data_IF_330899122855
#
_entry.id   IF_330899122855
#
_cell.length_a   1.000
_cell.length_b   1.000
_cell.length_c   1.000
_cell.angle_alpha   90.00
_cell.angle_beta   90.00
_cell.angle_gamma   90.00
#
_symmetry.space_group_name_H-M   'P 1'
#
loop_
_entity.id
_entity.type
_entity.pdbx_description
1 polymer ?
#
# COMPACT_ATOMS: atom_id res chain seq x y z
N UNK A 1 17.28 -0.40 -4.09
CA UNK A 1 16.09 -0.27 -2.52
C UNK A 1 15.93 -1.60 -2.49
N UNK A 2 16.32 -2.33 -1.53
CA UNK A 2 15.63 -3.99 -1.62
C UNK A 2 14.51 -3.66 -0.86
N UNK A 3 13.39 -4.07 -1.12
CA UNK A 3 11.86 -3.75 -1.52
C UNK A 3 11.37 -5.10 -0.77
N UNK A 4 10.98 -4.86 0.69
CA UNK A 4 9.75 -6.49 1.19
C UNK A 4 8.52 -6.36 0.68
N UNK A 5 7.77 -6.71 -0.12
CA UNK A 5 6.45 -7.15 -0.12
C UNK A 5 5.54 -7.86 0.90
N UNK A 6 4.77 -7.79 1.81
CA UNK A 6 4.57 -8.84 2.51
C UNK A 6 2.42 -9.02 2.55
N UNK A 7 2.43 -10.37 1.72
CA UNK A 7 1.00 -10.96 1.94
C UNK A 7 0.53 -11.50 3.30
N UNK A 8 -0.05 -10.66 4.22
CA UNK A 8 -1.00 -11.01 5.63
C UNK A 8 -1.80 -12.46 5.30
N UNK A 9 -2.04 -13.21 5.67
CA UNK A 9 -3.39 -13.35 5.82
C UNK A 9 -3.71 -12.89 7.57
N UNK A 10 -4.50 -11.69 7.39
CA UNK A 10 -5.12 -11.19 8.45
C UNK A 10 -6.43 -11.65 8.94
N UNK A 11 -6.02 -11.73 10.45
CA UNK A 11 -7.19 -12.23 11.69
C UNK A 11 -7.84 -10.99 11.88
N UNK A 12 -9.28 -10.97 11.64
CA UNK A 12 -10.22 -9.67 11.77
C UNK A 12 -10.06 -9.42 13.56
N UNK A 13 -9.97 -8.46 13.93
CA UNK A 13 -9.94 -8.06 15.30
C UNK A 13 -9.06 -8.65 15.92
N UNK A 14 -7.66 -9.31 15.67
CA UNK A 14 -6.91 -9.86 16.13
C UNK A 14 -5.12 -9.37 15.99
N UNK A 15 -4.75 -7.66 16.47
CA UNK A 15 -4.15 -7.21 16.18
C UNK A 15 -2.73 -8.34 16.77
N UNK A 16 -3.17 -9.04 17.83
CA UNK A 16 -1.53 -9.43 18.47
C UNK A 16 -0.58 -10.48 17.23
N UNK A 17 -2.04 -11.54 16.53
CA UNK A 17 -1.50 -12.57 15.49
C UNK A 17 -1.21 -11.55 14.26
N UNK A 18 -1.78 -10.52 13.88
CA UNK A 18 -1.93 -10.00 12.90
C UNK A 18 -0.16 -9.16 12.87
N UNK A 19 0.06 -8.82 14.33
CA UNK A 19 1.67 -7.90 14.32
C UNK A 19 2.27 -9.25 14.59
N UNK A 20 2.24 -10.13 15.26
CA UNK A 20 3.04 -11.22 15.53
C UNK A 20 3.63 -11.49 13.70
N UNK A 21 2.52 -12.16 13.01
CA UNK A 21 3.01 -12.50 11.88
C UNK A 21 3.50 -11.66 10.33
N UNK A 22 3.52 -10.29 10.75
CA UNK A 22 4.15 -9.27 10.17
C UNK A 22 5.58 -8.91 10.80
N UNK A 23 5.77 -9.34 12.34
CA UNK A 23 6.95 -9.58 12.86
C UNK A 23 7.80 -10.49 11.81
N UNK A 24 7.26 -11.98 12.09
CA UNK A 24 7.95 -12.70 11.59
C UNK A 24 8.36 -12.59 9.99
N UNK A 25 7.84 -11.99 9.05
CA UNK A 25 8.08 -11.46 7.78
C UNK A 25 9.29 -10.48 7.67
N UNK A 26 8.84 -9.63 8.77
CA UNK A 26 10.13 -8.30 8.81
C UNK A 26 11.54 -9.23 9.09
N UNK A 27 11.28 -10.06 9.77
CA UNK A 27 12.97 -11.32 10.43
C UNK A 27 12.76 -11.87 9.56
N UNK A 28 12.08 -12.77 8.87
CA UNK A 28 12.30 -13.47 7.29
C UNK A 28 13.60 -12.53 6.03
N UNK A 29 13.13 -11.25 6.33
CA UNK A 29 13.79 -10.63 5.06
C UNK A 29 14.60 -9.30 6.07
N UNK A 30 15.26 -9.69 6.44
CA UNK A 30 16.04 -8.72 8.00
C UNK A 30 16.91 -7.66 7.55
N UNK A 31 17.20 -8.09 6.03
CA UNK A 31 18.33 -6.76 4.79
C UNK A 31 17.43 -5.67 4.11
N UNK A 32 16.09 -5.83 3.99
CA UNK A 32 14.90 -5.11 3.43
C UNK A 32 15.20 -3.74 4.08
N UNK A 33 15.32 -2.84 3.05
CA UNK A 33 15.24 -1.26 3.24
C UNK A 33 13.95 -0.60 3.97
N UNK A 34 12.88 -1.33 2.89
CA UNK A 34 11.23 -1.44 2.79
C UNK A 34 10.47 -2.11 2.65
N UNK A 35 9.68 -1.93 3.75
CA UNK A 35 8.66 -3.20 4.10
C UNK A 35 7.38 -2.50 4.02
N UNK A 36 6.30 -3.36 3.05
CA UNK A 36 4.67 -3.08 2.72
C UNK A 36 3.79 -3.94 3.16
N UNK A 37 3.20 -3.18 3.95
CA UNK A 37 1.85 -4.10 4.73
C UNK A 37 0.56 -3.75 4.17
N UNK A 38 -0.22 -4.89 4.23
CA UNK A 38 -1.76 -4.67 3.51
C UNK A 38 -2.14 -3.47 3.79
N UNK A 39 -3.80 -3.57 3.46
CA UNK A 39 -4.85 -2.08 3.88
C UNK A 39 -4.94 -3.05 5.67
N UNK A 40 -4.91 -1.70 6.32
CA UNK A 40 -5.93 -2.02 7.17
C UNK A 40 -5.10 -3.23 8.17
N UNK A 41 -4.33 -3.56 7.97
CA UNK A 41 -3.08 -4.46 8.47
C UNK A 41 -3.21 -5.25 10.10
N UNK A 42 -3.32 -4.53 10.52
CA UNK A 42 -3.33 -5.22 12.08
C UNK A 42 -4.79 -5.55 12.31
N UNK A 43 -6.13 -5.16 11.81
CA UNK A 43 -7.44 -4.89 12.22
C UNK A 43 -8.24 -5.68 11.20
N UNK A 44 -7.69 -6.00 10.46
CA UNK A 44 -8.87 -6.20 9.37
C UNK A 44 -9.64 -5.44 8.61
N UNK A 45 -10.32 -5.15 7.31
CA UNK A 45 -10.89 -4.41 6.73
C UNK A 45 -12.50 -4.19 7.92
N UNK A 46 -12.81 -3.04 9.17
CA UNK A 46 -13.79 -2.84 9.37
C UNK A 46 -14.35 -1.80 8.76
N UNK A 47 -15.73 -2.07 8.19
CA UNK A 47 -16.37 -1.26 7.42
C UNK A 47 -17.33 -0.19 8.89
N UNK A 48 -17.40 -0.84 10.23
CA UNK A 48 -17.91 -0.28 11.51
C UNK A 48 -17.16 0.04 12.28
N UNK A 49 -15.75 0.77 12.49
CA UNK A 49 -14.71 0.65 13.95
C UNK A 49 -15.30 1.15 14.68
N UNK A 50 -15.17 0.34 15.81
CA UNK A 50 -15.03 0.35 16.94
C UNK A 50 -14.04 1.39 18.09
N UNK A 51 -14.20 1.34 19.07
CA UNK A 51 -13.09 2.22 19.95
C UNK A 51 -11.77 0.58 20.66
N UNK A 52 -12.80 -0.53 20.29
CA UNK A 52 -11.16 -2.01 19.82
C UNK A 52 -10.65 -1.80 18.72
N UNK A 53 -11.56 -1.24 17.61
CA UNK A 53 -10.61 -1.15 16.54
C UNK A 53 -9.48 -0.33 16.54
N UNK A 54 -10.23 0.82 16.70
CA UNK A 54 -8.69 1.92 16.94
C UNK A 54 -7.80 1.43 17.89
N UNK A 55 -8.46 1.22 18.61
CA UNK A 55 -7.41 0.54 20.33
C UNK A 55 -6.04 -0.51 19.23
N UNK A 56 -6.76 -1.37 18.66
CA UNK A 56 -5.91 -2.44 17.83
C UNK A 56 -4.70 -1.71 16.65
N UNK A 57 -5.60 -0.71 16.11
CA UNK A 57 -5.10 -0.03 15.12
C UNK A 57 -3.69 0.90 15.82
N UNK A 58 -3.99 1.15 16.67
CA UNK A 58 -3.00 1.98 17.49
C UNK A 58 -1.79 1.10 17.97
N UNK A 59 -1.86 -0.25 18.51
CA UNK A 59 -1.06 -1.15 18.87
C UNK A 59 -0.20 -1.28 17.30
N UNK A 60 -0.52 -1.74 16.30
CA UNK A 60 -0.45 -1.74 14.95
C UNK A 60 0.92 -0.53 14.85
N UNK A 61 -0.18 0.69 14.72
CA UNK A 61 0.61 2.13 14.79
C UNK A 61 2.59 2.05 15.23
N UNK A 62 2.01 1.31 16.66
CA UNK A 62 3.44 1.88 17.51
C UNK A 62 4.41 0.71 17.42
N UNK A 63 4.04 -0.49 16.72
CA UNK A 63 4.70 -1.59 16.05
C UNK A 63 5.55 -0.65 15.00
N UNK A 64 4.64 -0.66 13.75
CA UNK A 64 5.22 0.15 13.31
C UNK A 64 6.65 0.92 13.38
N UNK A 65 6.35 1.92 14.22
CA UNK A 65 7.11 3.67 14.36
C UNK A 65 8.47 2.56 15.09
N UNK A 66 8.17 1.66 16.03
CA UNK A 66 9.55 1.29 17.08
C UNK A 66 10.05 -0.19 16.09
N UNK A 67 9.56 -0.90 15.52
CA UNK A 67 9.83 -1.70 14.49
C UNK A 67 11.06 -0.95 13.08
N UNK A 68 10.24 0.29 12.78
CA UNK A 68 11.34 0.62 11.93
C UNK A 68 12.52 1.62 12.41
N UNK A 69 12.08 2.23 13.88
CA UNK A 69 13.57 2.59 14.52
C UNK A 69 14.32 1.66 15.14
N UNK A 70 13.94 0.35 15.37
CA UNK A 70 15.15 -0.47 15.68
C UNK A 70 15.96 -1.53 14.84
N UNK A 71 15.14 -1.61 13.82
CA UNK A 71 15.95 -2.07 12.25
C UNK A 71 16.41 -0.84 11.64
N UNK A 72 16.12 0.48 11.64
CA UNK A 72 16.67 1.21 10.47
C UNK A 72 16.44 0.90 9.72
N UNK A 73 14.74 0.87 9.49
CA UNK A 73 14.32 0.91 7.70
C UNK A 73 12.76 1.81 7.92
N UNK A 74 12.21 1.23 6.88
CA UNK A 74 11.19 1.91 6.02
C UNK A 74 10.18 0.68 6.55
N UNK A 75 8.93 1.22 6.80
CA UNK A 75 7.31 0.32 7.14
C UNK A 75 6.29 1.05 6.47
N UNK A 76 5.64 0.47 5.92
CA UNK A 76 4.20 1.48 5.23
C UNK A 76 3.11 0.17 5.46
N UNK A 77 1.85 0.52 5.50
CA UNK A 77 0.67 0.11 5.43
C UNK A 77 -0.37 0.68 6.19
N UNK A 78 -1.69 0.40 5.89
CA UNK A 78 -2.68 1.30 6.85
C UNK A 78 -3.56 0.61 7.85
N UNK A 79 -4.36 2.17 8.03
CA UNK A 79 -5.12 1.25 9.69
C UNK A 79 -6.23 2.22 9.57
N UNK A 80 -7.29 1.64 10.09
CA UNK A 80 -7.87 2.43 10.40
C UNK A 80 -7.77 3.65 11.89
N UNK A 81 -7.77 4.78 11.99
CA UNK A 81 -7.76 5.75 12.54
C UNK A 81 -8.81 6.66 12.88
N UNK A 82 -8.83 7.55 14.15
CA UNK A 82 -9.56 8.58 14.74
C UNK A 82 -9.17 9.61 14.83
N UNK A 83 -9.39 10.72 14.00
CA UNK A 83 -8.75 12.35 13.77
C UNK A 83 -9.91 13.20 13.92
N UNK A 84 -10.11 14.05 14.67
CA UNK A 84 -10.83 15.07 15.10
C UNK A 84 -12.36 14.64 15.18
N UNK A 85 -12.82 13.32 15.70
CA UNK A 85 -13.61 12.99 15.75
C UNK A 85 -14.60 11.97 14.90
N UNK A 86 -14.16 11.90 13.79
CA UNK A 86 -13.73 11.21 12.25
C UNK A 86 -12.96 9.87 11.90
N UNK A 87 -13.33 8.66 11.44
CA UNK A 87 -12.67 7.99 11.36
C UNK A 87 -11.93 7.73 9.38
N UNK A 88 -11.04 7.44 9.43
CA UNK A 88 -10.08 7.76 8.34
C UNK A 88 -9.37 6.50 7.94
N UNK A 89 -9.20 5.87 6.87
CA UNK A 89 -8.59 4.51 6.03
C UNK A 89 -7.25 5.50 5.70
N UNK A 90 -5.75 5.44 7.15
CA UNK A 90 -5.07 6.06 6.77
C UNK A 90 -3.52 5.37 6.80
N UNK A 91 -2.90 5.16 5.34
CA UNK A 91 -1.36 4.97 5.21
C UNK A 91 -0.78 5.56 5.93
N UNK A 92 0.29 5.10 6.42
CA UNK A 92 1.77 5.85 7.57
C UNK A 92 2.74 5.26 6.60
N UNK A 93 3.66 5.69 6.59
CA UNK A 93 5.33 5.67 6.28
C UNK A 93 6.02 5.79 7.26
N UNK A 94 6.60 5.14 8.28
CA UNK A 94 7.47 4.92 9.05
C UNK A 94 9.09 4.61 8.56
N UNK A 95 9.81 6.02 8.87
CA UNK A 95 11.12 5.58 9.01
C UNK A 95 11.76 6.00 9.79
N UNK A 96 12.71 4.76 10.27
CA UNK A 96 13.58 4.89 11.12
C UNK A 96 13.04 5.28 12.86
N UNK A 97 11.92 5.38 13.04
CA UNK A 97 11.15 5.84 14.61
C UNK A 97 10.49 6.77 13.91
N UNK A 98 10.30 7.54 12.68
CA UNK A 98 9.87 8.82 12.67
C UNK A 98 8.77 9.12 11.06
N UNK A 99 7.44 9.32 11.31
CA UNK A 99 6.80 9.37 10.85
C UNK A 99 6.95 10.55 9.52
N UNK A 100 7.44 10.02 8.10
CA UNK A 100 7.67 10.55 6.98
C UNK A 100 6.33 11.27 6.62
N UNK A 101 5.20 10.53 6.00
CA UNK A 101 3.77 11.08 5.84
C UNK A 101 2.91 10.28 5.92
N UNK A 102 1.89 10.70 5.98
CA UNK A 102 0.32 9.65 5.90
C UNK A 102 -0.37 10.33 4.66
N UNK A 103 -1.05 9.20 4.42
CA UNK A 103 -2.10 9.23 3.59
C UNK A 103 -3.67 8.80 3.79
N UNK A 104 -4.21 9.64 3.87
CA UNK A 104 -6.12 9.23 4.02
C UNK A 104 -6.55 9.01 2.70
N UNK A 105 -7.34 7.87 2.87
CA UNK A 105 -7.85 7.01 1.75
C UNK A 105 -9.03 7.89 0.71
N UNK A 106 -8.68 8.44 -0.19
CA UNK A 106 -9.34 9.51 -0.72
C UNK A 106 -10.78 8.55 -1.43
N UNK A 107 -10.63 7.83 -2.27
CA UNK A 107 -11.94 6.93 -2.77
C UNK A 107 -12.14 5.85 -1.88
N UNK A 108 -13.32 6.24 -0.98
CA UNK A 108 -13.93 5.21 -0.33
C UNK A 108 -14.81 3.96 -0.97
N UNK A 109 -15.00 2.60 -0.35
CA UNK A 109 -15.43 1.89 -1.08
C UNK A 109 -16.86 2.07 -0.57
N UNK A 110 -17.67 2.49 -1.53
CA UNK A 110 -19.14 3.41 -1.01
C UNK A 110 -19.77 1.97 -1.60
N UNK A 111 -19.59 0.80 -2.69
CA UNK A 111 -20.08 -0.29 -2.77
C UNK A 111 -20.42 -1.41 -1.22
N UNK A 112 -19.28 -1.13 -0.56
CA UNK A 112 -19.27 -2.05 0.49
C UNK A 112 -19.89 -0.83 2.06
N UNK A 113 -20.05 0.19 1.42
CA UNK A 113 -20.42 1.28 2.86
C UNK A 113 -18.99 1.69 3.49
N UNK A 114 -18.31 1.86 3.06
CA UNK A 114 -17.18 2.55 3.73
C UNK A 114 -17.49 3.58 4.06
N UNK A 115 -17.96 4.82 3.11
CA UNK A 115 -18.16 5.80 3.70
C UNK A 115 -19.17 6.41 3.78
N UNK A 116 -19.77 5.47 4.68
CA UNK A 116 -20.53 5.27 5.46
C UNK A 116 -20.30 5.94 7.15
N UNK A 117 -19.10 5.44 7.51
CA UNK A 117 -18.45 5.30 8.45
C UNK A 117 -16.47 5.85 8.19
N UNK A 118 -15.99 6.02 7.38
CA UNK A 118 -14.89 6.80 7.13
C UNK A 118 -15.16 8.28 6.09
N UNK A 119 -14.35 9.20 6.71
CA UNK A 119 -14.05 10.48 5.74
C UNK A 119 -12.81 10.40 5.08
N UNK A 120 -13.45 10.88 3.78
CA UNK A 120 -11.90 10.58 2.53
C UNK A 120 -11.07 11.47 2.61
N UNK A 121 -9.76 11.16 2.26
CA UNK A 121 -8.77 12.48 2.06
C UNK A 121 -8.92 13.33 1.06
N UNK A 122 -8.14 14.32 1.03
CA UNK A 122 -8.24 15.56 0.62
C UNK A 122 -7.33 15.02 -0.91
N UNK A 123 -5.61 15.20 -0.07
CA UNK A 123 -4.64 15.08 -1.10
C UNK A 123 -3.99 13.88 -1.05
N UNK A 124 -3.23 13.72 -2.32
CA UNK A 124 -2.23 13.09 -2.52
C UNK A 124 -0.81 13.39 -1.93
N UNK A 125 -0.15 12.59 -1.51
CA UNK A 125 1.33 12.68 -0.53
C UNK A 125 1.81 11.63 -1.14
N UNK A 126 3.73 12.12 -1.34
CA UNK A 126 4.81 11.60 -2.01
C UNK A 126 5.70 11.88 -0.85
N UNK A 127 6.90 10.54 -0.18
CA UNK A 127 8.15 10.88 0.56
C UNK A 127 9.23 10.52 -0.18
N UNK A 128 10.38 10.71 0.28
CA UNK A 128 11.59 10.33 0.18
C UNK A 128 12.03 9.35 0.61
N UNK A 129 12.40 8.11 0.03
CA UNK A 129 12.78 7.03 0.44
C UNK A 129 14.19 6.38 0.17
N UNK A 130 15.49 6.53 0.88
CA UNK A 130 16.57 6.53 0.03
C UNK A 130 16.42 7.35 -0.86
N UNK A 131 16.65 7.20 -2.60
CA UNK A 131 16.76 7.47 -3.65
C UNK A 131 15.39 7.70 -4.32
N UNK A 132 14.13 6.73 -3.79
CA UNK A 132 12.85 6.90 -4.25
C UNK A 132 11.97 7.61 -4.13
N UNK A 133 10.97 8.39 -4.93
CA UNK A 133 9.89 9.15 -4.33
C UNK A 133 8.81 7.92 -4.37
N UNK A 134 8.21 7.85 -3.12
CA UNK A 134 7.51 6.84 -3.14
C UNK A 134 5.75 7.27 -2.73
N UNK A 135 4.68 7.62 -3.83
CA UNK A 135 3.36 7.58 -3.43
C UNK A 135 2.82 6.85 -2.79
N UNK A 136 1.94 6.26 -1.71
CA UNK A 136 1.39 5.54 -1.31
C UNK A 136 -0.39 5.99 -1.74
N UNK A 137 -0.90 4.75 -1.83
CA UNK A 137 -2.55 5.14 -2.03
C UNK A 137 -2.84 3.42 -1.40
N UNK A 138 -4.42 3.38 -1.37
CA UNK A 138 -5.34 2.52 -0.73
C UNK A 138 -6.23 1.76 -1.32
N UNK A 139 -5.68 0.49 -1.97
CA UNK A 139 -7.24 -0.29 -2.55
C UNK A 139 -8.10 0.23 -3.49
N UNK A 140 -9.31 0.59 -2.97
CA UNK A 140 -9.77 1.36 -4.18
C UNK A 140 -9.64 2.62 -5.33
N UNK A 141 -8.68 3.45 -4.76
CA UNK A 141 -8.10 4.29 -5.00
C UNK A 141 -7.36 4.25 -6.85
N UNK A 142 -6.91 2.61 -6.67
CA UNK A 142 -6.39 1.58 -7.54
C UNK A 142 -7.57 2.02 -8.92
N UNK A 143 -8.67 2.23 -8.71
CA UNK A 143 -9.66 2.54 -10.21
C UNK A 143 -9.78 3.79 -10.27
N UNK A 144 -9.20 4.25 -9.81
CA UNK A 144 -8.99 6.13 -10.22
C UNK A 144 -7.82 6.79 -10.72
N UNK A 145 -7.45 6.33 -12.12
CA UNK A 145 -6.21 6.79 -12.91
C UNK A 145 -6.12 8.24 -12.75
N UNK A 146 -7.13 9.11 -12.88
CA UNK A 146 -6.78 10.95 -12.75
C UNK A 146 -5.81 11.13 -11.82
N UNK A 147 -6.27 10.40 -10.50
CA UNK A 147 -5.86 10.29 -9.03
C UNK A 147 -4.24 10.35 -8.89
N UNK A 148 -4.01 9.18 -9.50
CA UNK A 148 -2.81 8.37 -9.55
C UNK A 148 -1.35 9.38 -10.29
N UNK A 149 -2.17 9.95 -11.45
CA UNK A 149 -1.10 10.49 -12.87
C UNK A 149 -0.28 10.71 -12.05
N UNK A 150 1.07 10.60 -12.93
CA UNK A 150 2.65 10.71 -12.62
C UNK A 150 2.56 12.49 -13.09
N UNK A 151 3.02 13.12 -12.64
CA UNK A 151 3.57 14.59 -13.40
C UNK A 151 5.27 14.49 -13.10
N UNK A 152 5.86 13.42 -13.42
CA UNK A 152 7.25 13.10 -12.71
C UNK A 152 7.44 13.50 -11.12
N UNK A 153 6.94 13.52 -10.51
CA UNK A 153 6.52 13.66 -9.11
C UNK A 153 6.74 12.44 -8.15
N UNK A 154 6.54 11.35 -8.78
CA UNK A 154 7.21 10.14 -7.91
C UNK A 154 7.96 8.95 -8.97
N UNK A 155 8.55 8.05 -8.18
CA UNK A 155 9.09 6.70 -8.81
C UNK A 155 8.53 5.33 -8.75
N UNK A 156 7.63 5.07 -7.31
CA UNK A 156 7.11 3.91 -6.93
C UNK A 156 5.76 4.62 -6.49
N UNK A 157 4.69 3.96 -7.37
CA UNK A 157 3.59 3.66 -6.81
C UNK A 157 2.94 2.85 -5.76
N UNK A 158 2.10 2.95 -4.64
CA UNK A 158 1.86 1.71 -4.01
C UNK A 158 0.42 1.73 -3.66
N UNK A 159 -0.04 0.55 -4.03
CA UNK A 159 -1.23 -0.10 -3.26
C UNK A 159 -0.99 -1.11 -2.37
N UNK A 160 -1.73 -0.76 -1.07
CA UNK A 160 -1.54 -1.38 -0.22
C UNK A 160 -3.52 -1.96 -0.13
N UNK A 161 -4.03 -3.07 0.11
CA UNK A 161 -5.29 -3.49 -0.36
C UNK A 161 -5.97 -4.84 1.09
N UNK A 162 -7.06 -4.60 0.52
CA UNK A 162 -8.09 -5.71 0.87
C UNK A 162 -8.69 -6.33 -0.33
N UNK A 163 -8.25 -6.96 -1.40
CA UNK A 163 -8.87 -6.88 -2.54
C UNK A 163 -9.61 -8.07 -2.67
N UNK A 164 -10.80 -8.62 -2.87
CA UNK A 164 -10.86 -10.16 -3.15
C UNK A 164 -11.01 -10.78 -4.28
N UNK A 165 -11.07 -11.97 -3.77
CA UNK A 165 -11.03 -12.85 -5.27
C UNK A 165 -11.56 -12.70 -6.02
N UNK A 166 -13.12 -12.25 -5.92
CA UNK A 166 -13.94 -12.03 -7.12
C UNK A 166 -13.91 -11.07 -8.47
N UNK A 167 -12.57 -10.54 -7.75
CA UNK A 167 -11.95 -9.27 -8.73
C UNK A 167 -11.00 -8.80 -8.79
N UNK A 168 -10.63 -10.32 -8.78
CA UNK A 168 -8.53 -10.03 -8.65
C UNK A 168 -8.10 -9.70 -10.32
N UNK A 169 -8.81 -10.33 -11.75
CA UNK A 169 -8.70 -9.78 -12.68
C UNK A 169 -8.45 -8.29 -12.99
N UNK A 170 -9.35 -7.73 -12.33
CA UNK A 170 -8.99 -5.92 -12.02
C UNK A 170 -7.76 -5.58 -11.50
N UNK A 171 -7.66 -5.81 -10.20
CA UNK A 171 -6.39 -5.72 -9.83
C UNK A 171 -5.10 -5.79 -10.37
N UNK A 172 -5.33 -7.18 -10.63
CA UNK A 172 -3.83 -7.24 -11.87
C UNK A 172 -3.83 -6.37 -13.00
N UNK A 173 -4.88 -6.54 -14.30
CA UNK A 173 -4.71 -5.91 -15.14
C UNK A 173 -4.84 -4.14 -14.64
N UNK A 174 -4.99 -3.34 -13.59
CA UNK A 174 -5.05 -2.22 -13.06
C UNK A 174 -3.58 -1.47 -12.68
N UNK A 175 -3.33 -2.72 -12.11
CA UNK A 175 -1.43 -2.81 -11.75
C UNK A 175 -0.90 -2.22 -12.88
N UNK A 176 -0.74 -3.67 -13.53
CA UNK A 176 0.48 -3.14 -14.80
C UNK A 176 -0.27 -2.06 -15.64
N UNK A 177 -1.43 -1.44 -15.62
CA UNK A 177 -1.72 -0.18 -16.56
C UNK A 177 -1.24 1.03 -15.68
N UNK A 178 -1.11 1.19 -14.17
CA UNK A 178 -0.74 2.49 -13.59
C UNK A 178 0.82 1.87 -13.56
N UNK A 179 1.15 1.04 -13.96
CA UNK A 179 2.64 1.19 -14.03
C UNK A 179 3.44 1.34 -15.62
N UNK A 180 2.14 1.53 -16.40
CA UNK A 180 2.89 1.41 -18.45
C UNK A 180 2.34 3.29 -18.27
N UNK A 181 1.49 3.68 -17.76
CA UNK A 181 0.71 4.66 -17.89
C UNK A 181 1.77 5.86 -17.56
N UNK A 182 2.06 5.35 -16.26
CA UNK A 182 2.53 6.20 -14.92
C UNK A 182 4.24 6.51 -15.48
N UNK A 183 4.91 5.27 -16.00
CA UNK A 183 6.56 4.84 -16.64
C UNK A 183 7.00 4.96 -15.00
N UNK A 184 6.42 4.48 -13.90
CA UNK A 184 6.59 4.01 -12.58
C UNK A 184 6.39 2.39 -12.07
N UNK A 185 7.87 2.13 -11.01
CA UNK A 185 7.53 0.92 -10.53
C UNK A 185 5.99 1.13 -10.11
N UNK A 186 4.95 -0.08 -10.03
CA UNK A 186 3.71 0.18 -9.31
C UNK A 186 4.18 -1.37 -8.55
N UNK A 187 3.77 -1.46 -7.06
CA UNK A 187 3.67 -2.29 -6.25
C UNK A 187 2.08 -2.27 -5.60
N UNK A 188 1.69 -3.45 -6.11
CA UNK A 188 0.35 -3.64 -4.91
C UNK A 188 0.33 -4.88 -3.83
N UNK A 189 -0.04 -4.42 -2.66
CA UNK A 189 0.17 -5.46 -1.52
C UNK A 189 -1.20 -5.57 -0.90
N UNK A 190 -1.90 -7.01 -1.51
CA UNK A 190 -3.03 -7.90 -0.66
C UNK A 190 -2.99 -8.49 0.09
N UNK A 191 -4.09 -8.51 0.54
CA UNK A 191 -4.20 -10.03 1.94
C UNK A 191 -4.74 -11.33 1.53
N UNK A 192 -4.29 -12.16 1.48
CA UNK A 192 -5.24 -13.42 1.99
C UNK A 192 -5.75 -13.86 2.82
N UNK A 193 -6.36 -14.96 3.13
CA UNK A 193 -7.38 -15.62 3.93
C UNK A 193 -9.17 -15.22 3.73
N UNK A 194 -9.86 -15.34 4.35
CA UNK A 194 -10.48 -15.19 4.55
C UNK A 194 -11.47 -13.98 5.90
N UNK A 195 -12.81 -13.64 5.05
CA UNK A 195 -13.41 -12.70 6.27
C UNK A 195 -14.59 -12.80 6.60
N UNK A 196 -14.92 -12.76 6.73
CA UNK A 196 -16.95 -13.28 6.29
C UNK A 196 -16.98 -14.10 5.36
N UNK A 197 -17.72 -13.63 4.30
CA UNK A 197 -18.11 -14.12 2.81
C UNK A 197 -17.30 -14.27 1.98
N UNK A 198 -16.18 -13.11 2.07
CA UNK A 198 -15.19 -12.65 1.20
C UNK A 198 -13.81 -13.60 1.45
N UNK A 199 -13.40 -13.87 0.16
CA UNK A 199 -12.16 -14.83 0.29
C UNK A 199 -11.03 -13.88 -0.53
N UNK A 200 -9.88 -13.63 0.26
CA UNK A 200 -9.06 -12.93 -0.31
C UNK A 200 -7.61 -13.50 -1.25
N UNK A 201 -7.73 -14.30 -2.15
CA UNK A 201 -6.07 -15.10 -3.06
C UNK A 201 -4.76 -13.78 -2.88
N UNK A 202 -4.48 -13.22 -2.41
CA UNK A 202 -3.32 -12.43 -2.19
C UNK A 202 -3.16 -11.53 -3.81
N UNK A 203 -2.28 -12.21 -4.93
CA UNK A 203 -1.53 -11.72 -5.86
C UNK A 203 -0.77 -10.46 -5.77
N UNK A 204 -0.31 -10.32 -4.69
CA UNK A 204 0.50 -8.93 -4.99
C UNK A 204 1.79 -9.40 -6.00
N UNK A 205 1.79 -8.19 -6.11
CA UNK A 205 2.74 -7.96 -7.26
C UNK A 205 3.26 -6.94 -7.69
N UNK A 206 4.85 -6.72 -8.18
CA UNK A 206 5.59 -5.70 -8.74
C UNK A 206 5.28 -5.67 -10.28
N UNK A 207 5.26 -4.08 -10.41
CA UNK A 207 5.66 -4.02 -12.18
C UNK A 207 7.28 -3.07 -12.18
N UNK A 208 7.28 -3.18 -13.68
CA UNK A 208 8.49 -2.23 -13.61
C UNK A 208 7.98 -1.04 -14.49
N UNK A 209 8.21 -0.02 -14.54
CA UNK A 209 8.05 1.29 -15.30
C UNK A 209 7.44 1.02 -16.73
N UNK A 210 8.03 -0.32 -17.57
CA UNK A 210 7.18 -0.51 -18.89
C UNK A 210 6.15 -1.51 -18.74
N UNK A 211 5.88 -1.99 -17.53
CA UNK A 211 4.65 -2.73 -17.37
C UNK A 211 5.13 -4.20 -17.42
N UNK A 212 6.64 -4.58 -17.36
CA UNK A 212 7.24 -5.78 -16.89
C UNK A 212 6.45 -6.71 -15.48
N UNK A 213 5.89 -7.49 -14.99
CA UNK A 213 6.01 -8.15 -13.67
C UNK A 213 6.89 -8.45 -13.49
N UNK A 214 7.59 -8.42 -12.23
CA UNK A 214 8.71 -8.66 -11.77
C UNK A 214 8.84 -9.57 -11.07
N UNK A 215 7.53 -9.55 -9.98
CA UNK A 215 7.01 -10.13 -9.02
C UNK A 215 5.50 -10.64 -8.65
N UNK A 216 5.31 -11.77 -8.78
CA UNK A 216 4.28 -11.92 -8.12
C UNK A 216 4.16 -12.86 -7.12
N UNK A 217 3.15 -12.90 -6.09
CA UNK A 217 2.83 -13.65 -4.93
C UNK A 217 1.97 -14.86 -4.92
N UNK A 218 1.97 -15.69 -4.59
CA UNK A 218 0.48 -16.71 -4.86
C UNK A 218 -0.73 -16.61 -4.06
N UNK A 219 -1.21 -17.48 -3.68
CA UNK A 219 -2.63 -17.56 -3.20
C UNK A 219 -2.57 -17.77 -1.67
N UNK A 220 -1.10 -17.64 -1.21
CA UNK A 220 -0.58 -18.33 0.30
C UNK A 220 -1.07 -16.87 0.94
N UNK A 221 -0.64 -16.85 2.21
CA UNK A 221 0.38 -16.29 2.97
C UNK A 221 1.96 -15.95 3.03
N UNK A 222 2.42 -15.29 2.44
CA UNK A 222 3.78 -15.27 2.00
C UNK A 222 4.79 -13.78 1.94
N UNK A 223 6.21 -13.98 1.74
CA UNK A 223 6.48 -12.50 1.80
C UNK A 223 7.62 -12.59 0.76
N UNK A 224 8.10 -11.58 -0.15
CA UNK A 224 9.02 -11.48 -0.85
C UNK A 224 9.72 -10.36 -0.99
N UNK A 225 11.16 -10.40 -1.93
CA UNK A 225 11.95 -9.19 -1.28
C UNK A 225 12.51 -8.98 -3.27
N UNK A 226 12.65 -7.74 -3.70
CA UNK A 226 12.44 -7.45 -5.17
C UNK A 226 13.69 -5.84 -4.62
N UNK A 227 14.47 -6.13 -5.45
CA UNK A 227 15.46 -4.24 -5.84
C UNK A 227 14.71 -3.54 -6.80
N UNK A 228 14.52 -2.37 -6.13
CA UNK A 228 14.24 -1.09 -7.07
C UNK A 228 15.63 -0.33 -7.05
N UNK A 229 15.30 0.11 -8.57
CA UNK A 229 16.58 1.15 -9.01
C UNK A 229 15.94 2.55 -10.08
N UNK A 230 16.09 3.24 -8.96
CA UNK A 230 15.62 4.79 -9.79
C UNK A 230 16.52 4.65 -11.56
N UNK A 231 17.36 4.38 -11.45
CA UNK A 231 18.32 3.87 -12.58
C UNK A 231 17.28 3.85 -13.56
N UNK A 232 16.46 2.44 -13.67
CA UNK A 232 15.45 1.58 -14.45
C UNK A 232 14.29 2.88 -14.48
N UNK A 233 13.91 3.75 -13.78
CA UNK A 233 12.69 4.64 -13.87
C UNK A 233 13.49 5.63 -15.26
N UNK A 234 14.45 6.19 -14.59
CA UNK A 234 15.11 7.19 -15.45
C UNK A 234 15.33 6.42 -16.79
N UNK A 235 15.83 5.28 -16.90
CA UNK A 235 16.27 4.75 -18.11
C UNK A 235 14.75 4.85 -19.39
N UNK A 236 13.47 4.37 -18.75
CA UNK A 236 12.21 4.15 -19.27
C UNK A 236 11.66 5.47 -20.01
N UNK A 237 12.01 6.56 -18.55
CA UNK A 237 11.21 7.58 -18.94
C UNK A 237 12.17 8.86 -20.20
N UNK A 238 13.37 8.70 -20.01
CA UNK A 238 14.66 9.40 -20.78
C UNK A 238 14.17 8.27 -22.17
N UNK A 239 14.19 7.31 -22.45
CA UNK A 239 13.77 6.05 -23.81
C UNK A 239 12.86 6.63 -24.23
N UNK A 240 11.41 6.80 -23.84
CA UNK A 240 10.11 7.06 -23.91
C UNK A 240 9.57 8.46 -23.25
N UNK A 241 9.42 9.57 -23.46
CA UNK A 241 9.47 10.50 -22.65
C UNK A 241 8.01 10.71 -23.02
N UNK A 242 6.87 10.20 -22.75
CA UNK A 242 5.49 9.83 -22.81
C UNK A 242 4.49 10.76 -21.65
N UNK A 243 5.30 10.67 -20.33
CA UNK A 243 4.97 11.77 -19.36
C UNK A 243 4.85 13.34 -20.19
N UNK A 244 5.48 13.80 -20.86
CA UNK A 244 5.48 14.78 -21.67
C UNK A 244 4.47 15.29 -22.12
N UNK A 245 3.83 14.59 -22.79
CA UNK A 245 2.72 14.35 -23.60
C UNK A 245 1.02 14.30 -23.04
N UNK A 246 1.44 14.19 -21.35
CA UNK A 246 0.42 14.01 -20.80
C UNK A 246 -0.66 15.24 -20.50
N UNK A 247 -1.87 15.42 -20.46
CA UNK A 247 -3.10 16.78 -20.24
C UNK A 247 -2.70 16.94 -18.93
N UNK A 248 -2.55 18.62 -19.13
CA UNK A 248 -2.92 19.18 -17.96
C UNK A 248 -4.25 18.95 -17.16
N UNK A 249 -3.92 18.69 -16.52
CA UNK A 249 -5.50 19.13 -15.37
C UNK A 249 -5.44 19.27 -13.84
N UNK A 250 -6.59 19.87 -13.39
CA UNK A 250 -6.59 19.86 -11.74
C UNK A 250 -7.99 18.78 -10.96
N UNK A 251 -7.43 18.60 -10.00
CA UNK A 251 -9.19 17.84 -9.37
C UNK A 251 -9.66 18.76 -8.60
N UNK A 252 -11.03 18.96 -8.55
CA UNK A 252 -11.81 19.42 -7.69
C UNK A 252 -11.82 18.65 -6.28
#
# INVERSE_FOLDING_TARGET
>A
MKTAIIQLDIQRRDASANIAAAQAAVLRHSDAELYILPEMWATGFDMQPTEQTFAAAEEGRLWMEATSRQRGCTILGSLPVRSHGQAFNRCFVYSHGQCLTTYDKRHLFSYGGEDQHYQPGSDSTTCLVGNLRLRPLVCYDLRFPVFARCHDDYDVLIYVANWPQSRIQAWTALLCARAIENQCYVIGVNRTGVDGRLTYNGQSAVYAPDGQELLRLDSQAESATIDLSLDTVREVRRRFPFLRDADAFTLC
#
